data_IF_357233997540
#
_entry.id   IF_357233997540
#
_cell.length_a   1.000
_cell.length_b   1.000
_cell.length_c   1.000
_cell.angle_alpha   90.00
_cell.angle_beta   90.00
_cell.angle_gamma   90.00
#
_symmetry.space_group_name_H-M   'P 1'
#
loop_
_entity.id
_entity.type
_entity.pdbx_description
1 polymer ?
#
# COMPACT_ATOMS: atom_id res chain seq x y z
N UNK A 1 -6.27 51.31 -47.50
CA UNK A 1 -5.33 50.19 -46.92
C UNK A 1 -5.83 49.66 -45.25
N UNK A 2 -6.15 50.53 -44.89
CA UNK A 2 -6.50 50.10 -43.04
C UNK A 2 -7.61 49.31 -43.08
N UNK A 3 -8.69 49.14 -43.74
CA UNK A 3 -10.10 48.54 -43.42
C UNK A 3 -9.25 47.18 -43.63
N UNK A 4 -8.58 47.01 -44.68
CA UNK A 4 -8.07 45.20 -44.44
C UNK A 4 -7.03 44.47 -43.45
N UNK A 5 -6.54 45.72 -42.83
CA UNK A 5 -5.99 45.01 -41.46
C UNK A 5 -6.88 44.84 -40.59
N UNK A 6 -7.67 45.75 -40.13
CA UNK A 6 -8.65 45.40 -39.42
C UNK A 6 -9.46 44.46 -39.24
N UNK A 7 -10.23 43.94 -40.14
CA UNK A 7 -10.55 42.66 -40.75
C UNK A 7 -9.48 41.51 -40.00
N UNK A 8 -8.32 41.60 -40.86
CA UNK A 8 -7.70 40.15 -40.61
C UNK A 8 -7.23 40.43 -38.88
N UNK A 9 -7.66 41.42 -38.36
CA UNK A 9 -7.08 41.32 -36.53
C UNK A 9 -8.06 40.75 -35.94
N UNK A 10 -9.86 40.93 -36.16
CA UNK A 10 -10.84 40.63 -35.97
C UNK A 10 -10.57 39.07 -36.20
N UNK A 11 -10.46 38.61 -37.59
CA UNK A 11 -10.46 37.17 -37.22
C UNK A 11 -9.32 36.07 -36.84
N UNK A 12 -8.19 36.64 -36.74
CA UNK A 12 -7.33 36.31 -35.77
C UNK A 12 -7.92 36.24 -34.38
N UNK A 13 -8.74 37.24 -33.73
CA UNK A 13 -9.00 37.19 -32.20
C UNK A 13 -10.08 36.07 -32.36
N UNK A 14 -10.77 36.12 -33.28
CA UNK A 14 -12.41 34.97 -32.94
C UNK A 14 -11.44 33.69 -32.83
N UNK A 15 -10.54 33.13 -33.73
CA UNK A 15 -10.09 32.17 -33.35
C UNK A 15 -9.34 31.50 -32.47
N UNK A 16 -9.16 32.26 -31.65
CA UNK A 16 -9.04 32.09 -30.08
C UNK A 16 -9.81 31.55 -29.31
N UNK A 17 -10.91 31.94 -29.45
CA UNK A 17 -11.97 31.69 -28.28
C UNK A 17 -12.72 29.98 -28.33
N UNK A 18 -12.32 29.22 -28.72
CA UNK A 18 -12.23 27.84 -29.14
C UNK A 18 -11.40 26.69 -28.91
N UNK A 19 -10.55 27.35 -27.77
CA UNK A 19 -10.27 26.39 -26.74
C UNK A 19 -10.92 25.85 -25.78
N UNK A 20 -11.96 25.37 -25.91
CA UNK A 20 -13.22 24.81 -24.50
C UNK A 20 -11.81 23.57 -24.15
N UNK A 21 -11.24 23.75 -23.06
CA UNK A 21 -10.57 22.72 -22.29
C UNK A 21 -11.87 21.70 -21.93
N UNK A 22 -11.81 20.58 -22.18
CA UNK A 22 -12.41 19.18 -22.04
C UNK A 22 -11.91 18.90 -21.15
N UNK A 23 -12.11 19.13 -19.88
CA UNK A 23 -11.76 18.38 -18.82
C UNK A 23 -12.33 17.12 -19.25
N UNK A 24 -11.56 15.63 -19.18
CA UNK A 24 -11.81 14.63 -19.13
C UNK A 24 -11.95 13.59 -17.81
N UNK A 25 -13.28 14.10 -17.19
CA UNK A 25 -13.36 13.25 -16.13
C UNK A 25 -13.64 12.07 -16.52
N UNK A 26 -12.39 11.13 -15.41
CA UNK A 26 -11.98 9.98 -15.99
C UNK A 26 -12.96 9.07 -14.74
N UNK A 27 -13.94 8.33 -15.51
CA UNK A 27 -14.86 7.69 -14.69
C UNK A 27 -14.22 6.86 -13.41
N UNK A 28 -14.38 7.25 -12.14
CA UNK A 28 -13.98 6.39 -11.15
C UNK A 28 -15.00 4.34 -11.34
N UNK A 29 -13.46 3.79 -11.42
CA UNK A 29 -14.14 2.32 -11.56
C UNK A 29 -14.41 2.22 -9.74
N UNK A 30 -15.02 1.40 -9.32
CA UNK A 30 -14.90 0.61 -7.97
C UNK A 30 -14.79 -0.75 -8.16
N UNK A 31 -13.54 -1.55 -7.66
CA UNK A 31 -13.65 -2.72 -7.38
C UNK A 31 -14.12 -3.03 -5.84
N UNK A 32 -15.04 -4.44 -5.83
CA UNK A 32 -15.17 -4.76 -4.44
C UNK A 32 -14.30 -5.77 -4.31
N UNK A 33 -13.43 -6.28 -3.27
CA UNK A 33 -13.26 -7.26 -2.91
C UNK A 33 -13.20 -8.07 -1.74
N UNK A 34 -13.42 -9.02 -1.36
CA UNK A 34 -14.35 -10.17 -0.91
C UNK A 34 -13.60 -11.16 -0.57
N UNK A 35 -14.17 -12.20 0.60
CA UNK A 35 -13.60 -13.50 0.74
C UNK A 35 -13.92 -14.02 0.14
N UNK A 36 -15.03 -13.97 -1.21
CA UNK A 36 -15.27 -14.85 -2.43
C UNK A 36 -13.98 -14.88 -3.62
N UNK A 37 -13.71 -13.41 -3.04
CA UNK A 37 -12.28 -13.08 -4.00
C UNK A 37 -11.03 -13.90 -4.00
N UNK A 38 -11.17 -14.23 -2.30
CA UNK A 38 -9.91 -15.05 -1.98
C UNK A 38 -9.18 -13.99 -0.69
N UNK A 39 -9.99 -13.05 0.05
CA UNK A 39 -9.45 -12.04 0.72
C UNK A 39 -9.89 -13.08 2.25
N UNK A 40 -8.28 -13.08 3.31
CA UNK A 40 -8.13 -13.75 4.36
C UNK A 40 -9.99 -13.26 4.87
N UNK A 41 -10.82 -12.07 5.59
CA UNK A 41 -11.29 -11.75 6.04
C UNK A 41 -12.19 -10.33 5.50
N UNK A 42 -13.29 -10.09 5.60
CA UNK A 42 -13.94 -8.89 4.63
C UNK A 42 -13.54 -7.34 6.12
N UNK A 43 -13.11 -7.89 7.13
CA UNK A 43 -12.89 -6.84 7.77
C UNK A 43 -11.50 -6.76 7.72
N UNK A 44 -10.90 -5.51 7.31
CA UNK A 44 -9.68 -4.83 6.88
C UNK A 44 -9.31 -4.00 7.87
N UNK A 45 -8.07 -4.19 8.63
CA UNK A 45 -7.87 -3.66 9.54
C UNK A 45 -6.69 -2.60 8.92
N UNK A 46 -5.94 -2.77 8.23
CA UNK A 46 -4.81 -1.64 7.38
C UNK A 46 -4.50 -2.16 6.11
N UNK A 47 -4.23 -1.12 5.36
CA UNK A 47 -4.11 -0.97 4.00
C UNK A 47 -2.64 -0.47 3.46
N UNK A 48 -1.99 -1.15 2.90
CA UNK A 48 -0.79 -0.62 2.29
C UNK A 48 -0.66 -0.96 1.15
N UNK A 49 -0.26 0.22 0.40
CA UNK A 49 0.13 0.21 -1.35
C UNK A 49 1.89 -0.04 -1.47
N UNK A 50 2.00 -1.08 -1.92
CA UNK A 50 4.17 -1.21 -1.94
C UNK A 50 4.45 -0.39 -3.32
N UNK A 51 5.51 0.14 -3.17
CA UNK A 51 6.28 0.76 -4.70
C UNK A 51 6.30 0.27 -5.54
N UNK A 52 6.11 -1.11 -5.51
CA UNK A 52 6.03 -2.18 -6.99
C UNK A 52 4.22 -2.46 -7.18
N UNK A 53 3.48 -1.45 -6.44
CA UNK A 53 1.95 -1.52 -7.18
C UNK A 53 1.70 -2.74 -6.32
N UNK A 54 1.42 -3.54 -5.61
CA UNK A 54 1.32 -4.33 -4.75
C UNK A 54 0.16 -4.01 -3.48
N UNK A 55 -0.94 -4.34 -3.30
CA UNK A 55 -1.53 -4.15 -2.25
C UNK A 55 -1.62 -5.21 -1.15
N UNK A 56 -1.33 -4.44 0.05
CA UNK A 56 -1.43 -5.18 1.22
C UNK A 56 -2.56 -4.80 2.20
N UNK A 57 -3.34 -6.21 2.65
CA UNK A 57 -4.45 -6.17 3.16
C UNK A 57 -4.63 -6.72 4.39
N UNK A 58 -4.51 -6.23 5.49
CA UNK A 58 -4.01 -6.57 6.99
C UNK A 58 -5.78 -6.64 7.41
N UNK A 59 -6.01 -8.20 7.87
CA UNK A 59 -7.65 -8.52 8.58
C UNK A 59 -6.71 -8.81 9.97
N UNK A 60 -8.01 -9.20 10.52
CA UNK A 60 -7.89 -10.22 11.75
C UNK A 60 -7.54 -11.77 11.62
N UNK A 61 -7.79 -12.20 10.26
CA UNK A 61 -7.42 -13.53 9.75
C UNK A 61 -6.03 -13.74 8.97
N UNK A 62 -5.17 -12.87 9.23
CA UNK A 62 -3.46 -12.83 8.39
C UNK A 62 -3.82 -11.64 7.62
N UNK A 63 -2.44 -11.60 7.08
CA UNK A 63 -2.00 -10.33 5.97
C UNK A 63 -2.22 -10.48 4.49
N UNK A 64 -3.05 -10.25 3.94
CA UNK A 64 -3.55 -10.77 2.41
C UNK A 64 -1.92 -10.07 1.47
N UNK A 65 -1.55 -10.37 0.37
CA UNK A 65 -1.16 -9.66 -0.38
C UNK A 65 -1.61 -9.78 -2.12
N UNK A 66 -2.47 -8.71 -2.65
CA UNK A 66 -3.06 -9.45 -3.85
C UNK A 66 -1.84 -7.83 -5.02
N UNK A 67 -2.31 -8.99 -5.90
CA UNK A 67 -1.33 -8.42 -7.20
C UNK A 67 -2.14 -7.93 -8.12
N UNK A 68 -3.62 -7.48 -8.22
CA UNK A 68 -4.22 -7.11 -9.04
C UNK A 68 -5.41 -8.04 -9.56
N UNK A 69 -4.47 -9.50 -9.32
CA UNK A 69 -5.73 -10.18 -9.98
C UNK A 69 -5.36 -11.43 -8.71
N UNK A 70 -4.21 -12.23 -8.43
CA UNK A 70 -4.58 -12.91 -7.00
C UNK A 70 -3.96 -12.62 -5.89
N UNK A 71 -4.41 -13.71 -4.60
CA UNK A 71 -4.66 -13.33 -3.38
C UNK A 71 -3.37 -14.07 -2.41
N UNK A 72 -2.47 -13.76 -2.13
CA UNK A 72 -2.01 -14.70 -1.36
C UNK A 72 -1.43 -14.38 -0.30
N UNK A 73 -1.83 -14.76 1.25
CA UNK A 73 -2.15 -15.06 2.20
C UNK A 73 -0.99 -15.68 2.95
N UNK A 74 -0.92 -14.61 4.34
CA UNK A 74 0.34 -15.14 5.15
C UNK A 74 -0.44 -14.91 6.30
N UNK A 75 -0.52 -16.08 6.99
CA UNK A 75 -0.99 -16.20 8.08
C UNK A 75 -0.14 -17.01 9.19
N UNK A 76 -0.69 -17.24 10.91
CA UNK A 76 0.07 -18.18 11.56
C UNK A 76 -0.26 -19.42 11.45
N UNK A 77 0.54 -20.15 11.33
CA UNK A 77 0.70 -21.65 11.37
C UNK A 77 1.76 -22.63 12.33
N UNK A 78 1.08 -23.51 12.78
CA UNK A 78 1.66 -24.18 13.60
C UNK A 78 3.53 -24.68 13.30
N UNK A 79 3.11 -25.18 11.68
CA UNK A 79 5.06 -25.22 11.32
C UNK A 79 5.52 -23.96 10.80
N UNK A 80 6.59 -23.62 11.43
CA UNK A 80 7.65 -22.71 10.41
C UNK A 80 7.46 -23.10 9.12
N UNK A 81 6.56 -22.26 8.10
CA UNK A 81 7.05 -22.10 6.67
C UNK A 81 6.97 -20.73 6.19
N UNK A 82 7.58 -20.85 4.98
CA UNK A 82 8.47 -19.29 4.55
C UNK A 82 7.35 -17.86 4.84
N UNK A 83 5.95 -18.69 4.57
CA UNK A 83 4.59 -17.49 4.50
C UNK A 83 4.17 -17.63 5.81
N UNK A 84 4.24 -17.75 6.84
CA UNK A 84 4.32 -17.97 8.32
C UNK A 84 4.32 -16.71 8.97
N UNK A 85 3.46 -15.91 9.57
CA UNK A 85 3.80 -15.14 10.39
C UNK A 85 3.06 -15.27 11.89
N UNK A 86 3.47 -14.82 12.90
CA UNK A 86 3.53 -14.74 13.95
C UNK A 86 1.98 -14.41 15.01
N UNK A 87 1.44 -13.67 13.57
CA UNK A 87 -0.33 -13.48 14.55
C UNK A 87 -0.85 -13.23 13.80
N UNK A 88 -2.24 -13.03 13.53
CA UNK A 88 -3.18 -13.06 12.61
C UNK A 88 -3.83 -11.53 12.26
N UNK A 89 -4.04 -11.05 13.67
CA UNK A 89 -4.50 -10.25 13.77
C UNK A 89 -3.38 -8.47 13.34
N UNK A 90 -3.57 -8.51 11.83
CA UNK A 90 -3.00 -7.30 11.51
C UNK A 90 -3.48 -5.91 12.28
N UNK A 91 -2.47 -5.18 12.27
CA UNK A 91 -2.72 -3.53 13.10
C UNK A 91 -2.23 -2.33 12.23
N UNK A 92 -1.20 -2.83 11.63
CA UNK A 92 -0.22 -2.24 11.01
C UNK A 92 0.67 -2.73 9.79
N UNK A 93 0.71 -2.03 8.61
CA UNK A 93 1.72 -2.59 7.38
C UNK A 93 2.35 -1.15 7.09
N UNK A 94 3.87 -1.61 6.90
CA UNK A 94 5.19 -0.31 5.96
C UNK A 94 5.91 -0.88 5.56
N UNK A 95 6.55 -0.34 4.31
CA UNK A 95 7.49 -0.56 3.57
C UNK A 95 8.70 0.41 3.98
N UNK A 96 9.93 -0.16 4.66
CA UNK A 96 10.78 0.35 4.84
C UNK A 96 11.57 0.90 3.30
N UNK A 97 12.64 1.47 3.13
CA UNK A 97 14.02 1.82 1.97
C UNK A 97 14.44 0.79 1.42
N UNK A 98 14.87 -0.52 1.95
CA UNK A 98 15.00 -1.79 1.48
C UNK A 98 13.58 -2.64 0.34
N UNK A 99 12.64 -1.81 0.50
CA UNK A 99 11.52 -2.49 -0.13
C UNK A 99 10.94 -3.68 1.11
N UNK A 100 11.37 -4.36 1.89
CA UNK A 100 10.95 -4.99 2.85
C UNK A 100 9.71 -4.43 3.43
N UNK A 101 8.21 -5.28 3.46
CA UNK A 101 7.30 -5.13 4.26
C UNK A 101 7.33 -5.81 5.42
N UNK A 102 7.06 -4.33 6.31
CA UNK A 102 6.64 -4.59 8.21
C UNK A 102 5.56 -4.85 8.21
N UNK A 103 4.91 -5.99 9.16
CA UNK A 103 3.50 -6.34 9.68
C UNK A 103 3.82 -5.63 11.06
N UNK A 104 2.67 -5.20 11.78
CA UNK A 104 2.59 -5.37 12.72
C UNK A 104 1.35 -6.09 13.53
N UNK A 105 1.32 -6.81 14.35
CA UNK A 105 0.26 -7.70 14.75
C UNK A 105 0.09 -7.76 16.64
N UNK A 106 -0.53 -8.66 16.89
CA UNK A 106 -1.03 -8.46 18.22
C UNK A 106 0.23 -9.52 19.30
N UNK A 107 0.82 -9.96 18.56
CA UNK A 107 2.09 -10.68 18.74
C UNK A 107 3.51 -10.10 18.52
N UNK A 108 3.75 -8.88 17.91
CA UNK A 108 4.97 -8.08 17.96
C UNK A 108 4.98 -7.53 16.52
N UNK A 109 5.61 -7.46 15.89
CA UNK A 109 6.34 -7.26 14.41
C UNK A 109 7.03 -8.32 13.26
N UNK A 110 6.47 -8.70 12.20
CA UNK A 110 7.37 -9.99 11.55
C UNK A 110 7.75 -8.50 10.03
N UNK A 111 9.17 -9.04 9.30
CA UNK A 111 9.01 -7.98 8.03
C UNK A 111 9.44 -9.33 7.17
N UNK A 112 8.37 -9.21 5.94
CA UNK A 112 8.62 -9.68 4.41
C UNK A 112 9.48 -9.03 3.79
N UNK A 113 10.71 -9.82 3.42
CA UNK A 113 11.87 -9.58 2.72
C UNK A 113 10.86 -9.74 1.03
N UNK A 114 11.69 -8.51 0.68
CA UNK A 114 10.86 -7.54 -0.84
C UNK A 114 11.50 -8.88 -1.84
N UNK A 115 11.94 -9.68 -2.27
CA UNK A 115 12.76 -10.09 -3.03
C UNK A 115 11.96 -11.71 -2.97
N UNK A 116 12.54 -12.45 -1.77
CA UNK A 116 12.44 -13.72 -1.37
C UNK A 116 10.99 -13.99 -1.01
N UNK A 117 9.84 -13.42 -0.58
CA UNK A 117 8.88 -12.98 0.07
C UNK A 117 8.84 -13.94 1.19
N UNK A 118 9.99 -14.19 1.75
CA UNK A 118 10.38 -14.87 3.20
C UNK A 118 9.83 -14.29 4.36
N UNK A 119 9.15 -14.82 5.37
CA UNK A 119 8.97 -14.03 6.55
C UNK A 119 10.21 -14.26 7.45
N UNK A 120 10.66 -12.99 8.01
CA UNK A 120 11.43 -12.71 9.70
C UNK A 120 10.66 -12.45 10.24
N UNK A 121 10.61 -13.47 11.57
CA UNK A 121 10.04 -13.17 12.92
C UNK A 121 10.45 -12.34 14.14
N UNK A 122 9.56 -11.69 14.40
CA UNK A 122 9.66 -10.91 15.85
C UNK A 122 11.37 -10.45 15.92
N UNK A 123 11.82 -9.74 14.64
CA UNK A 123 13.42 -9.54 14.91
C UNK A 123 13.40 -8.07 15.94
N UNK A 124 12.57 -7.30 16.38
CA UNK A 124 13.08 -6.50 17.10
C UNK A 124 12.50 -7.05 18.69
N UNK A 125 11.60 -7.57 18.75
CA UNK A 125 11.47 -8.73 20.18
C UNK A 125 12.73 -9.75 20.62
N UNK A 126 12.96 -10.46 19.51
CA UNK A 126 14.04 -11.19 19.67
C UNK A 126 15.97 -10.30 19.99
N UNK A 127 15.73 -8.95 19.30
CA UNK A 127 17.21 -8.33 19.35
C UNK A 127 17.03 -7.36 20.61
N UNK A 128 16.00 -6.88 20.92
CA UNK A 128 16.13 -5.99 21.76
C UNK A 128 15.52 -6.41 22.99
N UNK A 129 14.70 -7.49 23.39
CA UNK A 129 14.46 -8.24 24.32
C UNK A 129 13.12 -7.54 25.15
N UNK A 130 12.33 -6.41 23.99
CA UNK A 130 10.75 -5.51 24.62
C UNK A 130 10.17 -5.67 23.94
N UNK A 131 8.36 -5.17 24.47
CA UNK A 131 7.95 -5.21 23.93
C UNK A 131 7.63 -4.58 22.21
N UNK A 132 6.96 -4.85 21.37
CA UNK A 132 7.05 -3.31 20.17
C UNK A 132 5.36 -2.68 20.46
N UNK A 133 5.23 -1.61 20.74
CA UNK A 133 4.11 -0.69 21.06
C UNK A 133 3.57 -0.07 19.31
N UNK A 134 4.66 0.27 18.78
CA UNK A 134 4.33 1.19 17.27
C UNK A 134 5.43 0.63 16.57
N UNK A 135 5.35 0.84 15.38
CA UNK A 135 6.10 0.68 13.95
C UNK A 135 5.74 2.17 13.14
N UNK A 136 6.74 2.96 12.82
CA UNK A 136 6.89 4.26 11.76
C UNK A 136 7.77 3.97 10.64
N UNK A 137 8.16 4.97 9.41
CA UNK A 137 9.17 5.33 8.85
C UNK A 137 9.37 6.61 9.03
N UNK A 138 10.74 6.82 9.07
CA UNK A 138 11.11 8.75 8.64
C UNK A 138 10.74 8.64 6.86
N UNK A 139 10.99 10.31 7.09
CA UNK A 139 11.28 10.53 5.99
C UNK A 139 12.23 10.02 4.87
N UNK A 140 12.65 9.23 5.32
CA UNK A 140 14.29 8.71 4.32
C UNK A 140 13.34 7.13 4.37
N UNK A 141 12.31 6.74 4.82
CA UNK A 141 12.09 5.31 4.79
C UNK A 141 12.74 4.42 6.01
N UNK A 142 13.51 4.54 6.66
CA UNK A 142 14.47 4.04 7.75
C UNK A 142 12.98 3.72 8.59
N UNK A 143 12.85 2.68 8.89
CA UNK A 143 12.32 1.88 10.15
C UNK A 143 12.59 2.12 11.50
N UNK A 144 11.20 3.44 12.04
CA UNK A 144 11.42 3.21 14.03
C UNK A 144 10.44 2.60 14.71
N UNK A 145 11.17 1.78 15.36
CA UNK A 145 10.35 1.09 16.14
C UNK A 145 10.26 1.83 17.50
N UNK A 146 8.88 1.82 17.76
CA UNK A 146 8.82 2.59 19.64
C UNK A 146 8.52 1.22 20.20
N UNK A 147 9.19 0.90 21.58
CA UNK A 147 9.14 -0.11 22.22
C UNK A 147 8.45 0.08 23.68
N UNK A 148 8.33 -0.77 24.30
CA UNK A 148 8.01 -0.87 25.67
C UNK A 148 9.41 -0.23 26.77
N UNK A 149 9.00 0.16 27.99
CA UNK A 149 10.27 0.70 28.82
C UNK A 149 10.67 -0.94 29.72
#
# INVERSE_FOLDING_TARGET
MYRLWFTFIITLFSCFHSMTATTHDKPFFFQHLTMEDGLSNNHVSAIFQSKDGILWLGTQKGLNCYDGHNFRLYKKRDSSTANSIRGNGIKKILQDRDNNIWVQHEKGTDEINYITRNVRHGWAHDSIGKSVIDICTDYNQQLLILCDQ
#
